data_IF_403242232445
#
_entry.id   IF_403242232445
#
_cell.length_a   1.000
_cell.length_b   1.000
_cell.length_c   1.000
_cell.angle_alpha   90.00
_cell.angle_beta   90.00
_cell.angle_gamma   90.00
#
_symmetry.space_group_name_H-M   'P 1'
#
loop_
_entity.id
_entity.type
_entity.pdbx_description
1 polymer ?
#
# COMPACT_ATOMS: atom_id res chain seq x y z
N UNK A 1 -5.89 -43.97 -12.63
CA UNK A 1 -4.70 -43.32 -12.86
C UNK A 1 -5.52 -41.60 -12.80
N UNK A 2 -5.21 -41.02 -12.08
CA UNK A 2 -4.45 -40.49 -10.81
C UNK A 2 -3.73 -39.48 -11.70
N UNK A 3 -4.17 -38.62 -10.48
CA UNK A 3 -3.68 -37.26 -10.43
C UNK A 3 -3.17 -35.99 -11.08
N UNK A 4 -4.74 -34.90 -11.71
CA UNK A 4 -3.99 -34.31 -11.85
C UNK A 4 -5.04 -32.74 -11.26
N UNK A 5 -5.86 -32.80 -10.06
CA UNK A 5 -7.24 -31.81 -9.41
C UNK A 5 -6.18 -31.37 -8.07
N UNK A 6 -4.66 -31.56 -8.09
CA UNK A 6 -4.08 -31.21 -6.14
C UNK A 6 -2.87 -30.53 -6.74
N UNK A 7 -2.73 -29.73 -7.44
CA UNK A 7 -1.15 -28.63 -8.04
C UNK A 7 -1.64 -27.35 -7.95
N UNK A 8 -2.89 -26.89 -7.58
CA UNK A 8 -3.39 -25.36 -7.89
C UNK A 8 -2.94 -24.24 -6.79
N UNK A 9 -2.69 -24.71 -5.35
CA UNK A 9 -2.61 -24.09 -4.42
C UNK A 9 -0.88 -24.08 -3.55
N UNK A 10 -0.19 -25.02 -3.73
CA UNK A 10 0.95 -25.54 -2.59
C UNK A 10 1.77 -24.77 -2.65
N UNK A 11 1.86 -23.99 -4.02
CA UNK A 11 3.11 -23.07 -4.37
C UNK A 11 3.14 -21.49 -3.87
N UNK A 12 1.60 -21.48 -3.51
CA UNK A 12 1.67 -20.04 -2.98
C UNK A 12 2.03 -19.49 -1.40
N UNK A 13 1.21 -20.09 -0.56
CA UNK A 13 1.40 -20.12 0.91
C UNK A 13 2.93 -19.94 1.35
N UNK A 14 3.67 -21.10 0.22
CA UNK A 14 5.24 -20.74 0.97
C UNK A 14 6.37 -19.94 0.21
N UNK A 15 5.83 -19.80 -0.78
CA UNK A 15 6.93 -18.28 -2.16
C UNK A 15 5.84 -17.40 -1.97
N UNK A 16 5.47 -16.86 -1.76
CA UNK A 16 4.58 -15.52 -1.89
C UNK A 16 5.44 -15.13 -1.23
N UNK A 17 5.25 -15.41 0.64
CA UNK A 17 5.70 -14.72 1.62
C UNK A 17 7.38 -14.12 1.27
N UNK A 18 8.12 -15.33 0.98
CA UNK A 18 9.35 -15.33 0.37
C UNK A 18 9.76 -14.25 -0.32
N UNK A 19 9.01 -14.26 -1.05
CA UNK A 19 9.20 -13.55 -2.48
C UNK A 19 9.06 -11.98 -1.62
N UNK A 20 7.93 -11.62 -1.39
CA UNK A 20 7.67 -10.46 -0.29
C UNK A 20 8.85 -10.08 0.66
N UNK A 21 9.28 -10.64 1.59
CA UNK A 21 10.52 -10.64 2.31
C UNK A 21 12.12 -9.93 1.62
N UNK A 22 12.04 -11.02 0.46
CA UNK A 22 13.08 -10.53 -0.44
C UNK A 22 12.88 -9.30 -0.98
N UNK A 23 11.43 -8.83 -1.48
CA UNK A 23 11.42 -7.54 -2.27
C UNK A 23 11.69 -6.52 -0.90
N UNK A 24 11.28 -6.46 0.00
CA UNK A 24 10.90 -5.75 1.58
C UNK A 24 12.95 -5.23 1.98
N UNK A 25 13.47 -6.65 2.02
CA UNK A 25 15.13 -6.45 2.06
C UNK A 25 15.58 -5.76 0.92
N UNK A 26 15.81 -6.14 -0.05
CA UNK A 26 16.12 -5.72 -1.41
C UNK A 26 16.23 -4.05 -1.91
N UNK A 27 14.31 -4.23 -2.03
CA UNK A 27 14.22 -3.07 -3.38
C UNK A 27 13.58 -1.95 -2.34
N UNK A 28 12.96 -2.25 -0.95
CA UNK A 28 12.34 -0.83 -0.17
C UNK A 28 13.26 -0.28 0.30
N UNK A 29 13.08 0.92 0.56
CA UNK A 29 13.87 1.63 1.44
C UNK A 29 13.72 1.37 2.83
N UNK A 30 14.76 1.13 3.55
CA UNK A 30 15.32 1.77 4.40
C UNK A 30 14.85 2.86 5.38
N UNK A 31 14.33 2.75 6.95
CA UNK A 31 14.48 3.90 7.69
C UNK A 31 15.82 4.67 7.43
N UNK A 32 16.89 3.65 7.74
CA UNK A 32 18.27 3.37 7.98
C UNK A 32 19.41 4.02 6.69
N UNK A 33 18.73 3.16 5.52
CA UNK A 33 19.85 3.26 4.26
C UNK A 33 18.77 4.21 3.65
N UNK A 34 20.12 5.16 2.07
CA UNK A 34 19.26 5.75 1.21
C UNK A 34 18.19 5.21 0.39
N UNK A 35 17.55 6.19 -0.20
CA UNK A 35 16.70 5.86 -1.38
C UNK A 35 17.62 5.90 -2.50
N UNK A 36 18.26 4.62 -3.19
CA UNK A 36 19.07 4.63 -4.53
C UNK A 36 18.58 5.09 -5.70
N UNK A 37 17.02 4.73 -6.04
CA UNK A 37 16.67 4.83 -7.12
C UNK A 37 15.13 4.46 -7.11
N UNK A 38 14.13 5.56 -7.94
CA UNK A 38 12.73 5.95 -7.73
C UNK A 38 12.16 4.72 -8.82
N UNK A 39 12.81 4.27 -9.88
CA UNK A 39 12.66 3.17 -10.56
C UNK A 39 12.59 1.49 -10.33
N UNK A 40 13.40 1.35 -9.41
CA UNK A 40 13.36 -0.03 -8.16
C UNK A 40 11.51 -0.14 -7.75
N UNK A 41 10.87 1.08 -7.83
CA UNK A 41 9.81 0.76 -7.24
C UNK A 41 8.88 0.45 -8.37
N UNK A 42 9.16 0.78 -9.06
CA UNK A 42 8.10 0.02 -10.24
C UNK A 42 8.07 -1.14 -10.95
N UNK A 43 9.33 -1.67 -10.27
CA UNK A 43 9.77 -3.23 -10.18
C UNK A 43 8.96 -3.87 -9.02
N UNK A 44 8.83 -3.16 -7.88
CA UNK A 44 8.27 -3.43 -6.60
C UNK A 44 6.69 -3.79 -6.53
N UNK A 45 6.25 -2.75 -7.30
CA UNK A 45 4.85 -2.43 -7.03
C UNK A 45 4.71 -3.41 -8.56
N UNK A 46 4.86 -3.51 -9.19
CA UNK A 46 4.44 -4.68 -10.39
C UNK A 46 4.96 -6.17 -10.18
N UNK A 47 5.74 -6.37 -9.14
CA UNK A 47 5.94 -7.89 -8.47
C UNK A 47 4.57 -8.39 -7.56
N UNK A 48 4.41 -7.13 -6.96
CA UNK A 48 3.63 -7.16 -5.65
C UNK A 48 1.73 -7.63 -6.26
N UNK A 49 1.50 -6.49 -7.55
CA UNK A 49 0.66 -7.10 -8.01
C UNK A 49 0.60 -7.93 -9.19
N UNK A 50 1.17 -8.36 -9.95
CA UNK A 50 1.63 -9.39 -10.75
C UNK A 50 1.25 -11.27 -9.81
N UNK A 51 1.76 -11.28 -8.72
CA UNK A 51 1.90 -11.88 -8.17
C UNK A 51 0.87 -12.60 -6.99
N UNK A 52 0.01 -10.73 -6.67
CA UNK A 52 -0.72 -10.72 -5.55
C UNK A 52 -0.05 -10.88 -4.32
N UNK A 53 0.94 -10.63 -4.11
CA UNK A 53 1.68 -10.62 -2.83
C UNK A 53 1.46 -10.33 -1.25
N UNK A 54 0.25 -9.75 -1.20
CA UNK A 54 -0.42 -9.18 -0.31
C UNK A 54 -1.69 -9.32 0.24
N UNK A 55 -2.38 -10.80 -0.88
CA UNK A 55 -3.62 -11.45 -0.84
C UNK A 55 -3.23 -12.77 -0.09
N UNK A 56 -3.81 -12.42 1.23
CA UNK A 56 -3.29 -13.61 2.23
C UNK A 56 -4.80 -14.71 1.88
N UNK A 57 -4.57 -15.39 0.63
CA UNK A 57 -5.52 -16.52 0.09
C UNK A 57 -4.73 -17.68 0.86
N UNK A 58 -5.18 -18.27 1.93
CA UNK A 58 -4.82 -19.64 2.30
C UNK A 58 -5.75 -20.47 2.24
N UNK A 59 -5.16 -22.02 1.28
CA UNK A 59 -6.01 -22.79 1.29
C UNK A 59 -6.67 -23.50 2.43
N UNK A 60 -7.83 -24.17 3.11
CA UNK A 60 -8.35 -24.45 4.22
C UNK A 60 -7.20 -25.54 5.07
N UNK A 61 -6.74 -26.58 4.18
CA UNK A 61 -5.63 -27.43 4.60
C UNK A 61 -4.60 -26.82 4.86
N UNK A 62 -3.83 -25.68 4.45
CA UNK A 62 -2.65 -25.02 4.81
C UNK A 62 -1.84 -25.51 5.72
N UNK A 63 -0.82 -25.78 6.10
CA UNK A 63 -0.12 -25.64 7.13
C UNK A 63 -0.46 -24.39 7.80
N UNK A 64 -0.60 -24.16 9.14
CA UNK A 64 -0.34 -23.02 10.20
C UNK A 64 0.50 -22.63 10.21
N UNK A 65 1.50 -23.19 10.23
CA UNK A 65 3.08 -22.25 9.96
C UNK A 65 3.55 -21.24 9.12
N UNK A 66 2.94 -22.44 8.09
CA UNK A 66 2.82 -21.27 6.62
C UNK A 66 2.12 -19.68 6.56
N UNK A 67 0.93 -20.24 7.15
CA UNK A 67 0.03 -19.25 7.51
C UNK A 67 0.50 -18.08 8.22
N UNK A 68 0.88 -18.22 9.19
CA UNK A 68 1.70 -17.47 10.65
C UNK A 68 2.49 -16.95 9.69
N UNK A 69 3.71 -17.76 8.80
CA UNK A 69 4.54 -16.90 8.29
C UNK A 69 4.42 -15.65 7.06
N UNK A 70 3.41 -16.08 6.51
CA UNK A 70 2.79 -15.35 5.62
C UNK A 70 2.04 -13.47 6.19
N UNK A 71 1.33 -14.35 7.05
CA UNK A 71 1.05 -12.87 8.14
C UNK A 71 1.75 -12.50 8.42
N UNK A 72 2.86 -12.39 8.89
CA UNK A 72 4.18 -11.74 9.86
C UNK A 72 5.08 -10.97 8.64
N UNK A 73 4.55 -11.90 7.58
CA UNK A 73 5.65 -11.10 6.05
C UNK A 73 4.66 -9.73 5.76
N UNK A 74 3.34 -10.08 5.35
CA UNK A 74 2.07 -9.20 5.66
C UNK A 74 2.69 -7.84 6.29
N UNK A 75 2.51 -8.01 7.71
CA UNK A 75 2.54 -7.29 8.46
C UNK A 75 4.12 -6.25 8.93
N UNK A 76 5.52 -7.34 8.28
CA UNK A 76 6.35 -6.32 8.24
C UNK A 76 6.59 -5.52 6.91
N UNK A 77 5.95 -5.74 6.06
CA UNK A 77 5.23 -4.82 4.79
C UNK A 77 4.59 -3.75 5.11
N UNK A 78 3.18 -3.86 5.88
CA UNK A 78 2.86 -2.90 6.12
C UNK A 78 3.46 -2.22 7.37
N UNK A 79 3.99 -2.46 8.36
CA UNK A 79 4.70 -1.49 9.04
C UNK A 79 5.66 -0.97 8.33
N UNK A 80 6.60 -1.17 7.48
CA UNK A 80 7.21 -0.58 6.73
C UNK A 80 7.13 0.49 5.91
N UNK A 81 6.42 0.27 5.03
CA UNK A 81 5.20 0.91 4.35
C UNK A 81 4.71 2.00 5.50
N UNK A 82 4.35 1.95 6.30
CA UNK A 82 3.40 2.98 7.01
C UNK A 82 4.77 3.83 7.68
N UNK A 83 5.59 3.56 8.34
CA UNK A 83 7.06 4.00 8.96
C UNK A 83 7.45 4.94 7.63
N UNK A 84 7.61 4.19 6.21
CA UNK A 84 8.30 5.29 4.95
C UNK A 84 7.02 6.67 4.95
N UNK A 85 5.93 6.21 4.81
CA UNK A 85 4.61 6.92 4.83
C UNK A 85 4.96 8.64 5.48
N UNK A 86 5.16 8.06 6.90
CA UNK A 86 5.20 8.76 7.68
C UNK A 86 6.67 9.34 8.25
N UNK A 87 7.78 9.29 6.98
CA UNK A 87 9.34 9.36 7.29
C UNK A 87 9.42 11.55 6.83
N UNK A 88 9.89 11.71 7.83
CA UNK A 88 10.42 13.18 7.01
C UNK A 88 10.79 13.48 6.31
N UNK A 89 11.72 12.64 5.46
CA UNK A 89 12.84 12.38 4.02
C UNK A 89 11.55 12.50 2.95
N UNK A 90 11.32 13.54 2.66
CA UNK A 90 10.60 13.61 1.10
C UNK A 90 10.79 12.15 0.19
N UNK A 91 11.87 11.68 -0.27
CA UNK A 91 11.87 10.42 -1.20
C UNK A 91 11.22 9.48 -0.74
N UNK A 92 11.69 8.83 1.00
CA UNK A 92 10.82 7.99 1.37
C UNK A 92 9.54 7.91 2.08
N UNK A 93 9.24 9.25 2.18
CA UNK A 93 7.40 9.63 2.33
C UNK A 93 6.88 9.30 1.10
N UNK A 94 7.62 9.79 -0.19
CA UNK A 94 6.70 9.68 -1.44
C UNK A 94 6.71 8.19 -1.60
N UNK A 95 7.47 7.07 -1.32
CA UNK A 95 7.97 5.74 -1.71
C UNK A 95 6.83 5.33 -0.77
N UNK A 96 6.98 5.71 0.63
CA UNK A 96 5.62 5.01 1.28
C UNK A 96 4.43 5.27 1.20
N UNK A 97 4.22 6.77 0.70
CA UNK A 97 2.96 6.96 0.48
C UNK A 97 2.26 5.87 -1.16
N UNK A 98 3.34 6.25 -2.29
CA UNK A 98 2.92 5.06 -3.61
C UNK A 98 2.93 3.56 -2.89
N UNK A 99 3.68 3.08 -2.21
CA UNK A 99 3.18 1.79 -1.64
C UNK A 99 2.28 1.29 -1.08
N UNK A 100 1.63 2.18 -0.02
CA UNK A 100 0.56 2.02 0.64
C UNK A 100 -1.18 2.20 -0.25
N UNK A 101 -0.92 2.97 -1.28
CA UNK A 101 -1.69 3.08 -2.76
C UNK A 101 -2.10 1.59 -3.39
N UNK A 102 -0.80 0.84 -3.10
CA UNK A 102 -0.82 -0.17 -3.96
C UNK A 102 -1.40 -0.95 -2.80
N UNK A 103 -0.99 -0.89 -1.38
CA UNK A 103 -0.92 -1.80 -0.32
C UNK A 103 -2.75 -2.16 0.12
N UNK A 104 -3.57 -0.52 -0.36
CA UNK A 104 -4.96 -0.44 -0.15
C UNK A 104 -5.74 -1.53 -1.37
N UNK A 105 -4.70 -1.45 -2.54
CA UNK A 105 -5.71 -2.35 -3.72
C UNK A 105 -5.42 -3.76 -3.37
N UNK A 106 -4.16 -4.02 -3.09
CA UNK A 106 -3.87 -5.75 -2.94
C UNK A 106 -3.33 -6.42 -1.76
N UNK A 107 -4.17 -5.68 -0.70
CA UNK A 107 -4.28 -6.61 0.75
C UNK A 107 -5.86 -7.04 0.80
N UNK A 108 -5.88 -8.23 1.41
CA UNK A 108 -6.56 -8.81 2.30
C UNK A 108 -8.00 -7.52 2.64
N UNK A 109 -9.16 -8.36 2.48
CA UNK A 109 -10.01 -7.20 2.62
C UNK A 109 -10.21 -7.27 4.49
N UNK A 110 -9.92 -7.90 5.23
CA UNK A 110 -10.16 -7.60 6.77
C UNK A 110 -8.54 -6.71 6.56
N UNK A 111 -7.77 -6.64 6.59
CA UNK A 111 -6.40 -5.81 6.77
C UNK A 111 -7.10 -4.56 5.92
N UNK A 112 -7.49 -4.24 5.01
CA UNK A 112 -7.78 -3.24 4.62
C UNK A 112 -8.96 -2.47 5.67
N UNK A 113 -9.73 -3.54 5.80
CA UNK A 113 -11.06 -2.73 6.79
C UNK A 113 -10.46 -2.73 8.22
N UNK A 114 -9.29 -3.42 8.34
CA UNK A 114 -8.57 -2.89 10.09
C UNK A 114 -8.15 -1.40 9.69
N UNK A 115 -7.38 -0.90 8.27
CA UNK A 115 -6.51 -0.18 8.78
C UNK A 115 -7.06 1.33 7.98
N UNK A 116 -8.01 0.95 6.53
CA UNK A 116 -8.09 1.94 5.78
C UNK A 116 -8.14 3.58 6.40
N UNK A 117 -9.07 3.80 7.68
CA UNK A 117 -8.98 4.93 8.69
C UNK A 117 -7.71 5.29 8.58
N UNK A 118 -6.67 4.71 9.39
CA UNK A 118 -5.69 5.11 9.88
C UNK A 118 -4.94 5.35 8.42
N UNK A 119 -4.65 4.58 7.54
CA UNK A 119 -3.97 5.30 5.78
C UNK A 119 -4.51 6.53 5.50
N UNK A 120 -5.81 6.43 5.78
CA UNK A 120 -6.41 7.79 4.89
C UNK A 120 -5.92 9.20 5.87
N UNK A 121 -5.84 8.71 7.23
CA UNK A 121 -5.22 9.96 7.96
C UNK A 121 -3.86 10.48 8.16
N UNK A 122 -3.27 9.05 7.54
CA UNK A 122 -1.75 9.55 7.05
C UNK A 122 -1.58 9.84 6.05
N UNK A 123 -2.26 9.97 4.52
CA UNK A 123 -2.04 10.74 3.67
C UNK A 123 -2.81 11.77 3.71
N UNK A 124 -3.95 12.07 4.11
CA UNK A 124 -4.45 13.62 4.63
C UNK A 124 -3.71 14.30 5.44
N UNK A 125 -2.58 14.05 6.15
CA UNK A 125 -2.14 15.09 7.10
C UNK A 125 -0.63 15.27 5.64
N UNK A 126 0.08 14.79 4.86
CA UNK A 126 0.35 15.08 3.63
C UNK A 126 -0.14 16.04 2.61
N UNK A 127 -1.25 16.01 2.31
CA UNK A 127 -2.18 17.00 1.68
C UNK A 127 -2.10 18.28 2.39
N UNK A 128 -2.50 18.07 3.26
CA UNK A 128 -2.28 19.87 4.56
C UNK A 128 -1.31 20.58 4.86
N UNK A 129 -0.04 19.58 4.81
CA UNK A 129 1.32 19.85 5.41
C UNK A 129 1.33 21.23 3.92
N UNK A 130 2.14 22.06 4.57
CA UNK A 130 2.34 23.20 3.61
C UNK A 130 3.98 23.02 3.38
N UNK A 131 4.27 21.93 4.39
CA UNK A 131 6.42 21.81 4.53
C UNK A 131 6.07 20.87 3.20
N UNK A 132 5.32 20.00 2.67
CA UNK A 132 5.80 18.74 2.26
C UNK A 132 5.71 19.58 0.88
N UNK A 133 6.57 18.38 -0.09
CA UNK A 133 7.01 18.41 -1.61
C UNK A 133 5.51 18.41 -2.37
N UNK A 134 5.67 18.95 -3.70
CA UNK A 134 4.34 18.65 -4.35
C UNK A 134 4.25 17.25 -5.05
N UNK A 135 5.38 16.54 -5.12
CA UNK A 135 4.98 15.15 -5.56
C UNK A 135 4.70 14.58 -4.27
N UNK A 136 5.17 14.10 -2.69
CA UNK A 136 4.58 14.04 -1.94
C UNK A 136 2.91 13.97 -2.12
N UNK A 137 2.36 14.82 -2.13
CA UNK A 137 1.00 15.87 -1.89
C UNK A 137 0.60 14.70 -3.45
N UNK A 138 0.91 15.17 -4.79
CA UNK A 138 0.18 14.25 -5.86
C UNK A 138 0.22 12.42 -5.32
N UNK A 139 1.47 11.96 -4.70
CA UNK A 139 1.24 10.53 -4.69
C UNK A 139 -0.18 10.68 -3.69
N UNK A 140 0.33 11.25 -2.20
CA UNK A 140 -0.83 11.02 -1.20
C UNK A 140 -2.34 10.77 -2.30
N UNK A 141 -2.69 12.08 -2.81
CA UNK A 141 -3.51 12.05 -3.76
C UNK A 141 -3.91 11.17 -4.96
N UNK A 142 -3.21 10.57 -4.97
CA UNK A 142 -3.02 9.24 -5.93
C UNK A 142 -3.65 7.93 -5.29
N UNK A 143 -2.74 7.98 -3.79
CA UNK A 143 -3.26 6.58 -2.76
C UNK A 143 -4.26 7.01 -2.18
N UNK A 144 -4.92 8.25 -2.01
CA UNK A 144 -6.14 8.24 -1.23
C UNK A 144 -7.27 7.99 -2.42
N UNK A 145 -6.98 8.04 -3.62
CA UNK A 145 -8.08 7.61 -5.33
C UNK A 145 -7.90 5.95 -5.07
N UNK A 146 -6.73 5.43 -5.06
CA UNK A 146 -6.64 4.09 -4.87
C UNK A 146 -7.28 3.58 -3.57
N UNK A 147 -7.68 3.99 -2.21
CA UNK A 147 -8.17 3.82 -0.79
C UNK A 147 -9.67 4.15 -1.21
N UNK A 148 -10.14 5.48 -1.88
CA UNK A 148 -11.69 5.45 -2.08
C UNK A 148 -11.76 4.47 -2.90
N UNK A 149 -11.34 4.09 -4.24
CA UNK A 149 -11.72 2.85 -5.01
C UNK A 149 -11.76 1.85 -4.57
N UNK A 150 -10.91 1.09 -3.82
CA UNK A 150 -10.95 0.19 -3.06
C UNK A 150 -12.61 0.20 -2.16
N UNK A 151 -12.64 1.45 -0.93
CA UNK A 151 -13.58 1.16 -0.51
C UNK A 151 -15.09 0.97 -0.96
N UNK A 152 -14.87 2.47 -2.12
CA UNK A 152 -16.49 1.79 -3.10
C UNK A 152 -16.91 0.69 -3.20
N UNK A 153 -15.86 -0.73 -3.65
CA UNK A 153 -15.83 -2.11 -3.88
C UNK A 153 -16.86 -2.38 -2.24
N UNK A 154 -16.71 -2.04 -0.98
CA UNK A 154 -17.38 -2.80 -0.06
C UNK A 154 -18.88 -1.72 0.80
N UNK A 155 -19.62 -2.73 -0.11
CA UNK A 155 -20.88 -2.06 0.40
C UNK A 155 -20.71 -2.10 2.27
N UNK A 156 -20.19 -2.73 2.93
CA UNK A 156 -20.32 -2.27 4.48
C UNK A 156 -19.46 -0.97 4.97
N UNK A 157 -18.97 -0.02 3.67
CA UNK A 157 -18.19 0.85 4.28
C UNK A 157 -18.92 2.19 3.62
N UNK A 158 -19.74 2.17 2.99
CA UNK A 158 -19.87 3.21 2.09
C UNK A 158 -20.16 4.53 2.79
N UNK A 159 -21.24 4.50 4.62
CA UNK A 159 -21.07 5.60 5.24
C UNK A 159 -19.71 6.21 5.97
N UNK A 160 -18.67 5.37 5.67
CA UNK A 160 -17.48 5.64 6.01
C UNK A 160 -16.97 6.56 4.86
N UNK A 161 -17.02 6.13 3.89
CA UNK A 161 -16.34 6.54 2.38
C UNK A 161 -16.57 7.67 2.26
N UNK A 162 -18.19 8.20 2.61
CA UNK A 162 -19.04 9.54 2.42
C UNK A 162 -18.25 10.66 3.74
N UNK A 163 -18.25 10.03 4.75
CA UNK A 163 -17.37 11.22 6.13
C UNK A 163 -16.14 11.05 5.84
N UNK A 164 -15.03 10.36 4.68
CA UNK A 164 -14.19 10.21 4.54
C UNK A 164 -14.00 10.99 3.51
N UNK A 165 -14.20 11.24 2.65
CA UNK A 165 -14.62 11.80 1.33
C UNK A 165 -15.01 13.48 1.59
N UNK A 166 -15.64 13.80 2.64
CA UNK A 166 -16.04 15.05 2.81
C UNK A 166 -14.91 15.90 3.49
N UNK A 167 -14.21 15.03 4.27
CA UNK A 167 -12.87 15.63 4.75
C UNK A 167 -11.93 16.44 3.61
N UNK A 168 -11.69 15.26 2.51
CA UNK A 168 -11.06 15.53 1.57
C UNK A 168 -11.64 16.96 0.97
N UNK A 169 -12.34 17.62 0.53
CA UNK A 169 -13.02 18.30 -0.46
C UNK A 169 -12.27 19.85 0.20
N UNK A 170 -11.93 20.74 1.26
CA UNK A 170 -11.43 21.31 1.29
C UNK A 170 -9.51 21.36 1.35
N UNK A 171 -8.91 20.08 1.92
CA UNK A 171 -7.51 20.56 1.47
C UNK A 171 -7.18 20.11 -0.30
N UNK A 172 -8.56 19.54 -0.91
CA UNK A 172 -8.36 19.32 -2.50
C UNK A 172 -8.62 20.73 -3.34
N UNK A 173 -9.68 21.50 -2.37
CA UNK A 173 -9.94 22.61 -3.51
C UNK A 173 -8.53 23.82 -3.00
N UNK A 174 -7.90 23.90 -1.80
CA UNK A 174 -7.02 24.81 -1.56
C UNK A 174 -5.65 24.12 -1.97
N UNK A 175 -5.18 22.70 -2.62
CA UNK A 175 -4.51 22.53 -3.34
C UNK A 175 -4.60 22.82 -4.91
N UNK A 176 -5.82 22.73 -5.35
CA UNK A 176 -5.59 23.22 -6.59
C UNK A 176 -5.59 24.62 -7.05
N UNK A 177 -5.87 25.09 -5.97
CA UNK A 177 -5.42 26.74 -5.83
C UNK A 177 -4.32 27.64 -5.41
N UNK A 178 -3.78 26.13 -5.14
CA UNK A 178 -1.89 27.02 -5.10
C UNK A 178 -1.43 27.02 -6.47
N UNK A 179 -1.24 28.63 -6.62
CA UNK A 179 -0.48 28.83 -8.14
C UNK A 179 0.88 28.20 -8.09
N UNK A 180 1.74 27.11 -7.19
CA UNK A 180 2.87 26.48 -7.92
C UNK A 180 2.84 25.29 -8.11
N UNK A 181 1.68 25.11 -9.18
CA UNK A 181 1.76 23.82 -10.16
C UNK A 181 3.07 24.01 -11.04
N UNK A 182 4.17 24.54 -10.95
CA UNK A 182 5.41 24.53 -11.73
C UNK A 182 5.58 22.91 -12.21
N UNK A 183 5.53 22.71 -13.36
CA UNK A 183 4.98 21.65 -14.05
C UNK A 183 6.04 20.94 -13.70
N UNK A 184 5.39 19.52 -12.71
CA UNK A 184 5.85 18.05 -12.75
C UNK A 184 5.62 17.36 -13.63
N UNK A 185 6.74 17.62 -14.52
CA UNK A 185 7.49 16.65 -15.74
C UNK A 185 8.69 15.46 -15.31
#
# INVERSE_FOLDING_TARGET
MAASDTIENMYDVALKPRLLSSLLKEYVPDLKHQFRNPSVLSYVVSAVKTHRLLSELAPPESDQKLIENWTSTVDSWINRVVALASSDTPDKCWAGICLLGVTCQECSRERFLASYVAWFNTLLLHLQSPADSHFVKVASCASLSDLFTRLSGLPNAKKDGILLGTKLIQPLLKLLNEDTFDAVW
#
